data_IF_596498037712
#
_entry.id   IF_596498037712
#
_cell.length_a   1.000
_cell.length_b   1.000
_cell.length_c   1.000
_cell.angle_alpha   90.00
_cell.angle_beta   90.00
_cell.angle_gamma   90.00
#
_symmetry.space_group_name_H-M   'P 1'
#
loop_
_entity.id
_entity.type
_entity.pdbx_description
1 polymer ?
#
# COMPACT_ATOMS: atom_id res chain seq x y z
N UNK A 1 19.21 24.11 -22.49
CA UNK A 1 18.91 23.82 -21.28
C UNK A 1 19.26 22.61 -20.87
N UNK A 2 20.46 22.02 -20.39
CA UNK A 2 21.01 20.71 -20.06
C UNK A 2 20.99 20.16 -18.52
N UNK A 3 19.76 19.74 -17.59
CA UNK A 3 19.96 19.67 -16.66
C UNK A 3 20.74 18.60 -15.83
N UNK A 4 21.70 18.50 -15.14
CA UNK A 4 22.65 17.61 -15.04
C UNK A 4 21.75 16.22 -14.47
N UNK A 5 20.92 17.08 -13.41
CA UNK A 5 20.22 16.16 -12.09
C UNK A 5 18.67 16.25 -12.68
N UNK A 6 17.91 16.05 -13.53
CA UNK A 6 16.80 16.04 -13.84
C UNK A 6 15.66 14.63 -13.65
N UNK A 7 14.94 15.04 -13.13
CA UNK A 7 13.93 13.67 -13.36
C UNK A 7 13.03 13.22 -13.67
N UNK A 8 12.17 13.07 -14.34
CA UNK A 8 10.99 13.01 -15.27
C UNK A 8 10.09 11.77 -14.85
N UNK A 9 8.86 11.59 -14.26
CA UNK A 9 7.93 10.55 -14.52
C UNK A 9 7.86 10.25 -15.24
N UNK A 10 7.49 9.01 -16.08
CA UNK A 10 6.75 8.46 -17.30
C UNK A 10 6.01 7.41 -16.85
N UNK A 11 4.42 7.16 -17.68
CA UNK A 11 3.53 6.49 -17.16
C UNK A 11 2.52 7.42 -16.50
N UNK A 12 1.85 6.04 -16.28
CA UNK A 12 0.43 6.75 -15.22
C UNK A 12 1.01 6.11 -13.96
N UNK A 13 0.76 6.99 -12.79
CA UNK A 13 0.77 6.45 -11.60
C UNK A 13 -1.03 6.42 -11.02
N UNK A 14 -0.45 4.92 -10.23
CA UNK A 14 -1.26 4.53 -9.46
C UNK A 14 -1.38 4.72 -8.22
N UNK A 15 -1.88 5.85 -7.14
CA UNK A 15 -2.00 6.46 -6.28
C UNK A 15 -2.11 5.05 -5.11
N UNK A 16 -1.51 4.55 -4.27
CA UNK A 16 -2.04 3.89 -3.21
C UNK A 16 -1.94 4.51 -1.39
N UNK A 17 -2.98 4.25 -1.55
CA UNK A 17 -3.22 4.55 0.33
C UNK A 17 -3.17 3.48 1.32
N UNK A 18 -2.54 3.37 2.24
CA UNK A 18 -2.32 2.23 3.30
C UNK A 18 -3.39 2.44 3.88
N UNK A 19 -3.36 3.80 4.42
CA UNK A 19 -4.77 3.97 5.61
C UNK A 19 -6.22 3.51 4.92
N UNK A 20 -6.35 3.42 3.71
CA UNK A 20 -7.69 2.58 3.08
C UNK A 20 -8.13 1.28 3.60
N UNK A 21 -7.15 0.71 3.95
CA UNK A 21 -7.11 -0.51 4.30
C UNK A 21 -7.39 -1.07 5.89
N UNK A 22 -8.27 -1.50 6.41
CA UNK A 22 -8.57 -2.04 7.60
C UNK A 22 -7.48 -2.61 8.58
N UNK A 23 -6.81 -3.30 7.65
CA UNK A 23 -5.81 -4.46 8.50
C UNK A 23 -4.63 -3.79 8.95
N UNK A 24 -4.00 -2.80 8.04
CA UNK A 24 -2.93 -2.03 8.14
C UNK A 24 -2.91 -1.07 9.19
N UNK A 25 -2.07 -1.10 10.31
CA UNK A 25 -1.28 0.11 11.34
C UNK A 25 -1.48 1.27 10.67
N UNK A 26 -2.25 2.72 10.80
CA UNK A 26 -1.60 4.00 10.37
C UNK A 26 -0.59 4.47 11.08
N UNK A 27 0.23 4.42 9.95
CA UNK A 27 1.90 4.85 10.41
C UNK A 27 2.32 5.58 9.14
N UNK A 28 3.27 6.75 9.60
CA UNK A 28 4.26 7.12 8.76
C UNK A 28 6.18 6.69 8.32
N UNK A 29 5.84 5.52 9.32
CA UNK A 29 7.15 5.08 9.11
C UNK A 29 7.26 4.48 7.41
N UNK A 30 8.77 4.55 7.19
CA UNK A 30 9.39 4.80 6.09
C UNK A 30 9.74 3.35 5.32
N UNK A 31 9.64 2.20 6.43
CA UNK A 31 10.30 1.11 6.24
C UNK A 31 8.98 0.38 5.71
N UNK A 32 7.69 0.69 6.20
CA UNK A 32 6.18 0.23 5.70
C UNK A 32 5.91 0.48 4.64
N UNK A 33 5.81 1.89 4.24
CA UNK A 33 6.15 2.81 3.16
C UNK A 33 6.72 2.11 1.46
N UNK A 34 7.63 1.48 1.78
CA UNK A 34 8.48 0.85 1.17
C UNK A 34 8.57 -1.11 1.12
N UNK A 35 7.00 -1.26 2.12
CA UNK A 35 6.88 -2.34 2.02
C UNK A 35 6.50 -3.29 0.65
N UNK A 36 6.98 -4.13 0.06
CA UNK A 36 6.55 -4.41 -1.11
C UNK A 36 5.54 -5.04 -1.07
N UNK A 37 5.05 -6.20 -0.14
CA UNK A 37 4.25 -7.27 0.70
C UNK A 37 2.69 -5.69 0.79
N UNK A 38 2.97 -5.04 1.62
CA UNK A 38 2.21 -3.98 1.90
C UNK A 38 1.54 -3.01 0.44
N UNK A 39 2.50 -2.85 -0.54
CA UNK A 39 1.81 -2.77 -1.96
C UNK A 39 1.35 -3.33 -2.61
N UNK A 40 1.54 -4.64 -2.67
CA UNK A 40 0.69 -6.13 -3.09
C UNK A 40 -0.55 -5.88 -2.39
N UNK A 41 -0.75 -5.52 -1.36
CA UNK A 41 -2.48 -6.19 -0.88
C UNK A 41 -3.16 -4.83 -0.64
N UNK A 42 -2.62 -3.60 -1.44
CA UNK A 42 -3.38 -2.19 -1.58
C UNK A 42 -3.58 -2.57 -2.83
N UNK A 43 -2.87 -2.84 -4.17
CA UNK A 43 -3.42 -3.19 -5.20
C UNK A 43 -4.39 -4.11 -5.12
N UNK A 44 -4.13 -5.69 -4.73
CA UNK A 44 -5.39 -6.55 -4.29
C UNK A 44 -6.43 -6.02 -3.98
N UNK A 45 -6.24 -4.65 -3.18
CA UNK A 45 -7.78 -4.39 -2.67
C UNK A 45 -8.09 -2.87 -3.19
N UNK A 46 -7.31 -2.43 -3.81
CA UNK A 46 -7.37 -1.32 -4.96
C UNK A 46 -9.02 -1.20 -5.90
N UNK A 47 -9.91 -0.07 -5.62
CA UNK A 47 -11.26 -0.81 -6.08
C UNK A 47 -11.45 0.77 -7.25
N UNK A 48 -10.16 1.39 -7.34
CA UNK A 48 -10.70 3.21 -7.81
C UNK A 48 -10.31 4.39 -7.44
N UNK A 49 -10.08 5.26 -7.93
CA UNK A 49 -10.18 7.09 -7.06
C UNK A 49 -11.63 6.89 -6.50
N UNK A 50 -12.74 6.96 -6.90
CA UNK A 50 -13.50 6.86 -6.32
C UNK A 50 -13.79 5.97 -4.81
N UNK A 51 -12.77 5.81 -4.39
CA UNK A 51 -12.91 4.72 -2.90
C UNK A 51 -13.42 5.21 -1.91
N UNK A 52 -13.44 6.92 -1.28
CA UNK A 52 -14.27 7.20 -0.88
C UNK A 52 -15.55 6.33 -0.08
N UNK A 53 -15.96 6.13 -1.81
CA UNK A 53 -17.42 5.75 -1.45
C UNK A 53 -17.26 3.90 -1.77
N UNK A 54 -16.41 3.60 -1.98
CA UNK A 54 -15.97 1.96 -2.06
C UNK A 54 -15.39 1.74 -0.66
N UNK A 55 -15.77 0.53 -0.30
CA UNK A 55 -15.04 -0.16 0.60
C UNK A 55 -13.76 -1.15 0.50
N UNK A 56 -12.85 -0.79 0.98
CA UNK A 56 -11.71 -1.83 0.74
C UNK A 56 -11.68 -3.52 0.97
N UNK A 57 -11.68 -4.22 -0.28
CA UNK A 57 -11.87 -5.61 -0.42
C UNK A 57 -10.75 -6.39 -0.94
N UNK A 58 -10.50 -7.66 -0.59
CA UNK A 58 -9.65 -8.53 -0.95
C UNK A 58 -9.92 -9.35 -2.39
N UNK A 59 -9.52 -8.94 -3.50
CA UNK A 59 -9.93 -9.30 -4.20
C UNK A 59 -9.96 -11.14 -4.86
N UNK A 60 -8.78 -11.28 -4.50
CA UNK A 60 -8.10 -12.59 -4.31
C UNK A 60 -7.39 -13.45 -3.64
N UNK A 61 -7.78 -12.62 -2.42
CA UNK A 61 -8.32 -13.08 -1.45
C UNK A 61 -6.35 -13.16 -0.32
N UNK A 62 -5.78 -12.67 -1.11
CA UNK A 62 -4.20 -12.46 -0.85
C UNK A 62 -4.16 -12.70 0.88
N UNK A 63 -3.13 -13.22 1.37
CA UNK A 63 -2.93 -13.61 2.93
C UNK A 63 -2.57 -12.44 3.41
N UNK A 64 -3.22 -11.51 4.86
CA UNK A 64 -2.41 -10.04 5.16
C UNK A 64 -1.32 -10.46 5.92
N UNK A 65 -1.02 -11.93 6.37
CA UNK A 65 -0.06 -12.07 7.24
C UNK A 65 1.32 -11.70 6.25
N UNK A 66 1.47 -11.68 4.92
CA UNK A 66 2.39 -11.21 3.82
C UNK A 66 3.13 -9.86 4.54
N UNK A 67 2.18 -9.31 4.54
CA UNK A 67 2.47 -7.67 5.15
C UNK A 67 3.57 -7.59 5.98
N UNK A 68 3.41 -8.55 6.84
CA UNK A 68 4.66 -8.64 8.15
C UNK A 68 5.18 -9.18 7.53
N UNK A 69 6.26 -9.56 6.73
CA UNK A 69 6.87 -10.30 5.97
C UNK A 69 8.52 -9.45 6.50
N UNK A 70 8.36 -8.22 6.75
CA UNK A 70 9.97 -7.35 6.33
C UNK A 70 9.68 -6.23 7.54
N UNK A 71 8.24 -5.93 7.61
CA UNK A 71 8.25 -4.76 9.01
C UNK A 71 6.87 -5.63 9.57
N UNK A 72 6.71 -4.76 11.23
CA UNK A 72 5.52 -5.46 11.98
C UNK A 72 4.79 -3.79 11.56
N UNK A 73 3.74 -4.24 9.99
CA UNK A 73 2.78 -3.25 9.47
C UNK A 73 1.52 -3.89 9.68
N UNK A 74 1.34 -5.06 9.71
CA UNK A 74 -0.48 -5.56 10.41
C UNK A 74 -0.70 -5.07 11.88
N UNK A 75 -1.84 -4.44 11.88
CA UNK A 75 -2.57 -4.28 13.17
C UNK A 75 -2.02 -5.33 14.25
N UNK A 76 -1.98 -4.98 14.97
CA UNK A 76 -1.37 -6.14 16.42
C UNK A 76 -2.41 -6.89 16.20
N UNK A 77 -3.94 -6.52 16.73
CA UNK A 77 -5.27 -7.42 17.05
C UNK A 77 -4.80 -8.50 16.01
N UNK A 78 -4.15 -8.59 14.76
CA UNK A 78 -4.56 -10.09 14.17
C UNK A 78 -3.11 -10.97 14.60
N UNK A 79 -2.56 -10.86 15.78
CA UNK A 79 -1.44 -11.64 16.42
C UNK A 79 -0.44 -12.90 15.34
N UNK A 80 -0.14 -11.39 14.43
CA UNK A 80 0.75 -12.22 13.55
C UNK A 80 2.40 -11.79 13.03
#
# INVERSE_FOLDING_TARGET
TSFPWSYAHVGVELALDHKKSPFLKQTKDLGCAHNLEALLHLVDGYHGKEEEEKRFCLVTKRDIALVNKSCDFLRSEFHV
#
